data_IF_312802394091
#
_entry.id   IF_312802394091
#
_cell.length_a   1.000
_cell.length_b   1.000
_cell.length_c   1.000
_cell.angle_alpha   90.00
_cell.angle_beta   90.00
_cell.angle_gamma   90.00
#
_symmetry.space_group_name_H-M   'P 1'
#
loop_
_entity.id
_entity.type
_entity.pdbx_description
1 polymer ?
#
# COMPACT_ATOMS: atom_id res chain seq x y z
N UNK A 1 12.66 4.38 33.06
CA UNK A 1 13.08 4.16 32.22
C UNK A 1 11.98 3.65 31.16
N UNK A 2 11.66 4.81 30.01
CA UNK A 2 10.57 4.13 28.74
C UNK A 2 11.33 3.34 27.83
N UNK A 3 10.67 2.07 28.00
CA UNK A 3 11.24 1.29 26.95
C UNK A 3 10.91 1.83 25.64
N UNK A 4 11.60 2.25 24.71
CA UNK A 4 11.06 2.52 23.53
C UNK A 4 10.30 1.35 22.71
N UNK A 5 9.07 1.78 22.61
CA UNK A 5 8.32 0.91 21.50
C UNK A 5 9.04 0.48 19.99
N UNK A 6 9.42 -0.78 19.65
CA UNK A 6 10.04 -0.89 18.72
C UNK A 6 8.90 -2.33 17.31
N UNK A 7 8.83 -1.96 16.43
CA UNK A 7 8.78 -2.78 15.46
C UNK A 7 9.80 -3.41 13.99
N UNK A 8 9.73 -4.82 14.46
CA UNK A 8 9.96 -5.39 13.46
C UNK A 8 9.44 -5.37 11.98
N UNK A 9 10.70 -4.87 10.34
CA UNK A 9 10.19 -4.77 9.54
C UNK A 9 11.33 -5.76 8.87
N UNK A 10 10.51 -6.59 8.00
CA UNK A 10 11.23 -6.94 6.84
C UNK A 10 11.82 -6.09 5.54
N UNK A 11 12.82 -5.61 5.45
CA UNK A 11 13.42 -5.18 4.06
C UNK A 11 14.29 -5.45 3.55
N UNK A 12 14.06 -5.14 1.66
CA UNK A 12 14.56 -5.87 0.92
C UNK A 12 15.45 -4.61 0.61
N UNK A 13 16.97 -5.06 1.19
CA UNK A 13 18.05 -3.97 1.45
C UNK A 13 18.94 -3.47 -0.54
N UNK A 14 18.33 -4.35 -1.04
CA UNK A 14 18.94 -4.16 -2.35
C UNK A 14 18.12 -3.32 -3.44
N UNK A 15 16.62 -2.88 -3.15
CA UNK A 15 16.19 -1.63 -3.55
C UNK A 15 16.56 -0.59 -3.09
N UNK A 16 16.89 -0.90 -2.16
CA UNK A 16 17.21 1.01 -1.57
C UNK A 16 18.88 1.37 -1.57
N UNK A 17 18.96 2.37 -2.46
CA UNK A 17 20.17 2.95 -2.42
C UNK A 17 20.90 3.03 -0.79
N UNK A 18 22.36 2.64 -0.98
CA UNK A 18 23.05 2.25 0.55
C UNK A 18 22.99 3.69 1.29
N UNK A 19 23.36 4.69 0.54
CA UNK A 19 22.68 6.26 1.28
C UNK A 19 21.53 6.71 2.12
N UNK A 20 20.12 6.08 0.96
CA UNK A 20 19.35 5.81 1.89
C UNK A 20 18.75 4.86 3.18
N UNK A 21 19.02 3.76 3.21
CA UNK A 21 19.45 3.22 4.42
C UNK A 21 19.88 3.44 5.16
N UNK A 22 21.47 4.18 5.16
CA UNK A 22 22.15 4.93 6.02
C UNK A 22 22.10 6.39 7.08
N UNK A 23 20.87 7.07 5.72
CA UNK A 23 19.97 7.86 6.46
C UNK A 23 19.80 7.48 7.08
N UNK A 24 18.30 6.67 7.02
CA UNK A 24 17.42 6.24 7.60
C UNK A 24 17.98 5.91 9.23
N UNK A 25 19.66 5.26 9.08
CA UNK A 25 19.98 4.96 10.97
C UNK A 25 20.45 6.50 11.56
N UNK A 26 20.98 7.03 10.58
CA UNK A 26 21.54 8.61 10.95
C UNK A 26 20.72 9.04 11.67
N UNK A 27 19.39 9.54 10.99
CA UNK A 27 18.08 10.23 11.25
C UNK A 27 17.35 9.19 12.96
N UNK A 28 18.22 8.46 13.07
CA UNK A 28 16.87 7.59 14.76
C UNK A 28 16.02 6.89 14.00
N UNK A 29 15.77 6.56 13.22
CA UNK A 29 14.27 5.59 12.54
C UNK A 29 14.79 3.88 12.75
N UNK A 30 15.64 3.41 12.61
CA UNK A 30 16.80 2.29 13.07
C UNK A 30 16.83 2.44 14.31
N UNK A 31 16.52 0.80 15.06
CA UNK A 31 16.98 0.52 16.33
C UNK A 31 18.08 -0.27 16.35
N UNK A 32 17.37 -1.56 15.36
CA UNK A 32 18.33 -2.29 15.52
C UNK A 32 18.77 -2.49 13.84
N UNK A 33 19.70 -3.02 13.22
CA UNK A 33 21.27 -2.89 13.93
C UNK A 33 21.87 -1.33 13.86
N UNK A 34 22.24 -1.08 15.39
CA UNK A 34 22.54 0.55 15.20
C UNK A 34 23.83 0.48 14.85
N UNK A 35 24.74 -0.13 14.36
CA UNK A 35 26.07 0.23 13.60
C UNK A 35 25.91 0.10 12.45
N UNK A 36 26.66 1.63 12.19
CA UNK A 36 26.67 1.79 10.42
C UNK A 36 27.43 0.28 9.62
N UNK A 37 28.35 0.55 10.15
CA UNK A 37 29.43 -1.19 9.31
C UNK A 37 28.76 -2.10 9.08
N UNK A 38 28.07 -2.74 10.25
CA UNK A 38 26.92 -3.83 10.39
C UNK A 38 25.82 -3.70 9.29
N UNK A 39 25.24 -2.63 9.23
CA UNK A 39 24.26 -2.06 8.34
C UNK A 39 24.43 -2.42 7.05
N UNK A 40 25.85 -1.80 6.97
CA UNK A 40 26.45 -1.73 5.80
C UNK A 40 26.99 -3.00 5.04
N UNK A 41 27.40 -3.70 5.55
CA UNK A 41 27.86 -5.08 4.87
C UNK A 41 26.66 -6.22 5.01
N UNK A 42 25.75 -6.12 5.96
CA UNK A 42 24.10 -6.59 5.37
C UNK A 42 23.34 -5.97 3.90
N UNK A 43 23.96 -4.57 3.79
CA UNK A 43 23.64 -4.10 2.27
C UNK A 43 24.34 -5.02 1.49
N UNK A 44 25.42 -5.05 1.41
CA UNK A 44 26.35 -5.23 0.63
C UNK A 44 26.21 -6.75 0.20
N UNK A 45 26.01 -7.65 1.23
CA UNK A 45 25.45 -9.04 0.98
C UNK A 45 24.02 -9.03 0.00
N UNK A 46 23.05 -8.44 0.87
CA UNK A 46 22.08 -8.75 0.56
C UNK A 46 21.91 -8.33 -1.31
N UNK A 47 22.44 -6.71 -1.65
CA UNK A 47 22.61 -6.37 -2.78
C UNK A 47 23.83 -7.49 -3.83
N UNK A 48 24.35 -8.22 -3.50
CA UNK A 48 25.30 -9.01 -4.28
C UNK A 48 24.43 -10.10 -4.77
N UNK A 49 23.64 -10.62 -3.72
CA UNK A 49 22.82 -11.95 -3.67
C UNK A 49 21.58 -11.32 -4.84
N UNK A 50 21.29 -10.35 -4.62
CA UNK A 50 19.86 -9.77 -4.94
C UNK A 50 20.47 -9.47 -6.91
N UNK A 51 21.48 -8.90 -7.17
CA UNK A 51 22.14 -8.95 -8.27
C UNK A 51 22.22 -10.05 -9.14
N UNK A 52 22.16 -11.25 -8.33
CA UNK A 52 21.98 -12.64 -8.77
C UNK A 52 21.16 -13.37 -8.99
N UNK A 53 20.03 -12.94 -8.13
CA UNK A 53 18.41 -13.38 -8.22
C UNK A 53 17.30 -13.93 -9.60
N UNK A 54 18.33 -13.73 -10.76
CA UNK A 54 17.73 -14.07 -12.36
C UNK A 54 17.41 -12.49 -12.81
N UNK A 55 16.83 -13.11 -13.70
CA UNK A 55 16.21 -12.15 -14.71
C UNK A 55 14.95 -11.02 -15.06
N UNK A 56 14.45 -10.13 -15.61
CA UNK A 56 13.65 -9.70 -15.47
C UNK A 56 12.02 -10.30 -16.11
N UNK A 57 12.08 -11.53 -16.51
CA UNK A 57 11.26 -12.26 -16.70
C UNK A 57 10.49 -12.65 -15.93
N UNK A 58 10.94 -13.24 -14.63
CA UNK A 58 10.44 -13.67 -13.18
C UNK A 58 8.73 -12.82 -13.03
N UNK A 59 9.27 -11.61 -13.27
CA UNK A 59 8.15 -10.49 -13.20
C UNK A 59 6.82 -10.21 -14.38
N UNK A 60 7.06 -11.07 -15.04
CA UNK A 60 5.95 -11.35 -16.41
C UNK A 60 5.25 -12.27 -16.26
N UNK A 61 3.90 -11.52 -15.87
CA UNK A 61 2.66 -12.27 -16.22
C UNK A 61 1.76 -12.75 -17.36
N UNK A 62 1.65 -14.25 -17.34
CA UNK A 62 0.80 -14.12 -18.57
C UNK A 62 -0.61 -14.68 -17.82
N UNK A 63 -1.61 -15.24 -19.25
CA UNK A 63 -2.77 -15.07 -18.42
C UNK A 63 -2.94 -16.54 -17.56
N UNK A 64 -1.28 -17.59 -18.06
CA UNK A 64 -1.50 -18.60 -17.04
C UNK A 64 -1.71 -18.35 -15.40
N UNK A 65 -1.12 -17.33 -15.19
CA UNK A 65 -0.73 -16.45 -13.92
C UNK A 65 -1.85 -16.01 -13.05
N UNK A 66 -3.16 -15.80 -13.95
CA UNK A 66 -3.97 -15.48 -13.77
C UNK A 66 -5.72 -16.24 -14.14
N UNK A 67 -6.14 -16.53 -13.11
CA UNK A 67 -7.56 -17.64 -13.04
C UNK A 67 -8.67 -16.87 -12.63
N UNK A 68 -9.86 -17.77 -13.34
CA UNK A 68 -11.11 -16.92 -12.67
C UNK A 68 -11.48 -17.76 -11.46
N UNK A 69 -11.60 -16.72 -10.42
CA UNK A 69 -12.11 -17.11 -8.99
C UNK A 69 -13.25 -18.34 -8.97
N UNK A 70 -13.26 -19.49 -8.15
CA UNK A 70 -13.59 -20.53 -8.25
C UNK A 70 -14.78 -20.65 -7.06
N UNK A 71 -16.01 -21.40 -6.89
CA UNK A 71 -16.05 -21.55 -5.42
C UNK A 71 -16.51 -20.26 -4.69
N UNK A 72 -16.29 -19.27 -5.06
CA UNK A 72 -17.12 -17.80 -3.82
C UNK A 72 -18.52 -17.93 -4.80
N UNK A 73 -19.38 -17.20 -4.03
CA UNK A 73 -20.78 -16.77 -4.29
C UNK A 73 -20.96 -15.59 -4.85
N UNK A 74 -21.48 -15.36 -6.08
CA UNK A 74 -21.42 -14.15 -6.95
C UNK A 74 -21.83 -12.97 -6.33
N UNK A 75 -22.42 -12.96 -5.36
CA UNK A 75 -23.35 -12.00 -4.63
C UNK A 75 -22.06 -11.22 -3.92
N UNK A 76 -21.37 -12.38 -3.36
CA UNK A 76 -19.97 -11.17 -2.39
C UNK A 76 -19.18 -10.97 -3.48
N UNK A 77 -18.83 -11.46 -4.79
CA UNK A 77 -18.00 -10.91 -5.88
C UNK A 77 -18.15 -9.39 -6.18
N UNK A 78 -19.66 -9.43 -6.23
CA UNK A 78 -20.51 -7.79 -7.11
C UNK A 78 -20.19 -7.35 -5.62
N UNK A 79 -20.61 -7.68 -3.99
CA UNK A 79 -20.62 -6.92 -3.13
C UNK A 79 -19.06 -6.14 -2.88
N UNK A 80 -18.05 -6.52 -3.40
CA UNK A 80 -16.44 -6.18 -2.80
C UNK A 80 -16.03 -5.72 -4.55
N UNK A 81 -16.98 -6.16 -5.44
CA UNK A 81 -16.68 -5.13 -6.82
C UNK A 81 -17.66 -3.33 -6.81
N UNK A 82 -18.61 -3.29 -5.82
CA UNK A 82 -19.43 -2.30 -5.83
C UNK A 82 -18.61 -1.28 -4.70
N UNK A 83 -17.79 -1.97 -3.73
CA UNK A 83 -17.13 -1.25 -2.37
C UNK A 83 -15.81 -0.63 -3.35
N UNK A 84 -15.30 -1.21 -4.13
CA UNK A 84 -14.14 -1.22 -4.62
C UNK A 84 -14.24 0.00 -5.91
N UNK A 85 -15.42 0.00 -6.25
CA UNK A 85 -16.03 1.62 -6.79
C UNK A 85 -16.16 2.65 -6.23
N UNK A 86 -15.94 2.70 -5.18
CA UNK A 86 -16.05 3.84 -3.99
C UNK A 86 -14.60 4.54 -4.44
N UNK A 87 -13.64 4.13 -4.31
CA UNK A 87 -12.00 4.10 -4.62
C UNK A 87 -11.75 4.36 -6.35
N UNK A 88 -10.53 5.52 -5.83
CA UNK A 88 -9.69 5.22 -7.43
C UNK A 88 -8.57 4.24 -7.46
N UNK A 89 -8.54 3.97 -8.51
CA UNK A 89 -8.67 4.11 -9.70
C UNK A 89 -10.07 3.16 -10.24
N UNK A 90 -10.20 2.08 -9.42
CA UNK A 90 -11.49 1.24 -9.54
C UNK A 90 -12.70 1.83 -10.02
N UNK A 91 -12.74 3.14 -9.51
CA UNK A 91 -14.62 3.79 -10.20
C UNK A 91 -14.38 3.37 -11.74
N UNK A 92 -13.62 3.99 -12.25
CA UNK A 92 -13.52 4.57 -13.84
C UNK A 92 -12.55 3.40 -14.22
N UNK A 93 -12.10 2.07 -13.86
CA UNK A 93 -11.56 1.02 -15.26
C UNK A 93 -12.08 0.03 -14.80
N UNK A 94 -11.86 -1.05 -15.76
CA UNK A 94 -12.20 -2.26 -15.64
C UNK A 94 -11.32 -2.92 -14.43
N UNK A 95 -12.42 -3.25 -13.68
CA UNK A 95 -11.85 -4.24 -11.97
C UNK A 95 -12.74 -5.54 -12.22
N UNK A 96 -11.82 -6.38 -11.77
CA UNK A 96 -12.70 -7.80 -11.73
C UNK A 96 -11.62 -8.53 -10.26
N UNK A 97 -12.24 -9.55 -9.83
CA UNK A 97 -11.43 -10.22 -9.39
C UNK A 97 -11.36 -11.63 -9.88
N UNK A 98 -10.01 -12.04 -9.43
CA UNK A 98 -9.39 -13.53 -9.90
C UNK A 98 -8.06 -14.06 -8.64
N UNK A 99 -7.68 -15.14 -9.03
CA UNK A 99 -7.09 -16.02 -8.77
C UNK A 99 -5.76 -15.68 -8.53
N UNK A 100 -4.63 -14.70 -8.54
CA UNK A 100 -3.38 -14.58 -8.67
C UNK A 100 -2.05 -15.68 -7.67
N UNK A 101 -1.33 -15.63 -9.11
CA UNK A 101 -0.18 -16.57 -8.73
C UNK A 101 0.70 -15.58 -8.05
N UNK A 102 1.10 -16.03 -6.88
CA UNK A 102 1.92 -14.84 -5.77
C UNK A 102 3.17 -14.95 -6.04
N UNK A 103 3.98 -15.53 -6.42
CA UNK A 103 5.05 -15.87 -7.50
C UNK A 103 5.56 -14.63 -8.68
N UNK A 104 4.28 -14.07 -9.07
CA UNK A 104 4.27 -12.68 -10.50
C UNK A 104 3.73 -11.63 -9.56
N UNK A 105 3.71 -11.38 -8.20
CA UNK A 105 3.42 -10.24 -7.47
C UNK A 105 4.47 -9.83 -7.37
N UNK A 106 4.47 -8.43 -8.29
CA UNK A 106 5.60 -7.03 -8.24
C UNK A 106 4.86 -5.49 -7.15
N UNK A 107 5.91 -5.96 -5.95
CA UNK A 107 5.40 -5.17 -4.82
C UNK A 107 6.50 -3.84 -4.86
N UNK A 108 5.60 -2.49 -5.08
CA UNK A 108 6.47 -1.32 -4.95
C UNK A 108 6.85 -0.76 -3.29
N UNK A 109 6.28 -1.74 -2.17
CA UNK A 109 7.10 -1.64 -1.33
C UNK A 109 8.24 -2.30 -0.82
N UNK A 110 9.04 -1.96 -0.67
CA UNK A 110 10.51 -2.56 0.06
C UNK A 110 10.30 -3.02 1.45
N UNK A 111 9.28 -2.48 2.38
CA UNK A 111 9.24 -3.24 3.59
C UNK A 111 8.05 -3.81 4.08
N UNK A 112 7.80 -4.93 4.96
CA UNK A 112 6.59 -5.48 5.44
C UNK A 112 7.13 -5.68 7.10
N UNK A 113 5.95 -4.42 7.51
CA UNK A 113 6.12 -4.60 9.34
C UNK A 113 5.44 -6.00 9.31
N UNK A 114 6.55 -7.01 10.19
CA UNK A 114 5.93 -7.88 10.78
C UNK A 114 4.62 -7.92 12.24
N UNK A 115 4.74 -6.90 13.13
CA UNK A 115 3.45 -7.07 13.80
C UNK A 115 2.79 -6.66 13.21
N UNK A 116 2.52 -6.07 11.71
CA UNK A 116 1.09 -5.56 11.43
C UNK A 116 0.38 -6.72 10.61
N UNK A 117 1.15 -8.10 9.95
CA UNK A 117 1.02 -9.10 9.52
C UNK A 117 0.55 -10.24 10.35
N UNK A 118 1.17 -9.93 11.19
CA UNK A 118 0.56 -10.94 12.85
C UNK A 118 -0.50 -10.49 13.92
N UNK A 119 -0.81 -9.30 13.27
CA UNK A 119 -2.01 -8.85 14.17
C UNK A 119 -3.42 -9.52 13.24
N UNK A 120 -3.47 -10.21 12.10
CA UNK A 120 -4.48 -10.29 11.50
C UNK A 120 -4.75 -11.84 11.24
N UNK A 121 -6.08 -12.32 11.04
CA UNK A 121 -6.82 -13.42 10.79
C UNK A 121 -5.63 -14.60 10.66
N UNK A 122 -5.62 -15.78 11.85
CA UNK A 122 -4.54 -16.88 11.58
C UNK A 122 -4.48 -17.44 10.05
N UNK A 123 -3.56 -17.43 9.37
CA UNK A 123 -3.15 -18.49 8.43
C UNK A 123 -2.58 -19.60 8.75
N UNK A 124 -3.17 -20.66 8.02
CA UNK A 124 -3.50 -21.96 7.78
C UNK A 124 -2.88 -22.68 6.98
N UNK A 125 -2.02 -23.59 6.53
CA UNK A 125 -1.94 -24.30 5.27
C UNK A 125 -3.28 -25.33 5.27
N UNK A 126 -3.99 -24.92 4.31
CA UNK A 126 -5.25 -26.19 3.64
C UNK A 126 -6.35 -25.30 3.80
N UNK A 127 -6.26 -24.05 3.75
CA UNK A 127 -7.51 -23.21 3.91
C UNK A 127 -8.49 -23.14 2.43
N UNK A 128 -9.80 -23.08 2.09
CA UNK A 128 -10.12 -23.04 1.02
C UNK A 128 -10.47 -21.69 0.30
N UNK A 129 -10.88 -21.67 -0.78
CA UNK A 129 -10.96 -20.45 -2.06
C UNK A 129 -11.70 -19.43 -0.95
N UNK A 130 -12.84 -19.43 -0.36
CA UNK A 130 -13.57 -19.08 1.14
C UNK A 130 -12.55 -18.35 1.76
N UNK A 131 -11.87 -18.71 2.40
CA UNK A 131 -11.18 -18.41 3.61
C UNK A 131 -9.81 -17.33 3.92
N UNK A 132 -9.22 -17.70 1.94
CA UNK A 132 -8.51 -16.72 1.30
C UNK A 132 -9.17 -16.02 0.98
N UNK A 133 -10.33 -15.37 0.31
CA UNK A 133 -10.92 -14.96 -0.14
C UNK A 133 -11.27 -13.81 1.07
N UNK A 134 -11.88 -13.84 2.58
CA UNK A 134 -12.09 -13.84 3.87
C UNK A 134 -11.04 -12.75 3.88
N UNK A 135 -9.43 -13.42 4.10
CA UNK A 135 -8.33 -12.80 4.62
C UNK A 135 -7.67 -11.97 3.55
N UNK A 136 -8.32 -11.82 2.12
CA UNK A 136 -7.49 -10.66 1.21
C UNK A 136 -8.77 -9.40 1.33
N UNK A 137 -10.28 -9.84 1.36
CA UNK A 137 -11.09 -8.53 1.55
C UNK A 137 -11.57 -8.09 3.02
N UNK A 138 -11.46 -8.91 3.80
CA UNK A 138 -11.12 -8.59 5.22
C UNK A 138 -10.68 -7.24 5.57
N UNK A 139 -11.24 -6.33 5.96
CA UNK A 139 -11.27 -4.68 6.53
C UNK A 139 -10.48 -5.09 7.95
N UNK A 140 -9.36 -4.13 8.47
CA UNK A 140 -9.30 -4.88 9.66
C UNK A 140 -10.19 -4.38 10.56
N UNK A 141 -10.97 -5.20 11.56
CA UNK A 141 -11.71 -5.30 12.08
C UNK A 141 -12.06 -4.03 13.04
N UNK A 142 -11.29 -2.78 13.43
CA UNK A 142 -11.41 -1.60 13.83
C UNK A 142 -10.63 -0.87 13.01
N UNK A 143 -11.23 0.28 13.03
CA UNK A 143 -10.55 1.40 12.35
C UNK A 143 -9.73 2.17 13.33
N UNK A 144 -8.43 2.51 12.63
CA UNK A 144 -7.14 3.21 13.80
C UNK A 144 -7.99 4.66 13.91
N UNK A 145 -7.48 4.64 15.41
CA UNK A 145 -7.69 5.41 16.23
C UNK A 145 -6.78 6.89 15.36
N UNK A 146 -7.37 8.09 14.54
CA UNK A 146 -6.86 9.03 13.88
C UNK A 146 -7.10 10.15 15.21
N UNK A 147 -5.99 10.95 15.81
CA UNK A 147 -6.17 12.04 16.81
C UNK A 147 -5.89 13.61 15.75
N UNK A 148 -7.14 14.07 16.08
CA UNK A 148 -7.67 15.38 14.46
C UNK A 148 -6.65 16.69 15.68
N UNK A 149 -6.03 17.60 15.88
CA UNK A 149 -5.84 18.64 16.02
C UNK A 149 -5.81 20.03 15.34
N UNK A 150 -6.94 21.15 15.42
CA UNK A 150 -6.56 22.55 14.85
C UNK A 150 -5.51 23.20 15.18
N UNK A 151 -4.57 23.44 14.79
CA UNK A 151 -3.32 24.33 14.84
C UNK A 151 -3.59 25.64 14.81
N UNK A 152 -4.50 25.98 13.69
CA UNK A 152 -4.92 27.38 13.68
C UNK A 152 -5.70 27.64 13.14
N UNK A 153 -6.05 29.04 12.36
CA UNK A 153 -8.06 29.44 11.49
C UNK A 153 -7.96 30.93 11.72
N UNK A 154 -7.68 31.51 10.23
CA UNK A 154 -7.43 32.46 9.96
C UNK A 154 -8.47 33.29 9.16
N UNK A 155 -8.47 34.15 8.53
CA UNK A 155 -9.70 34.68 7.50
C UNK A 155 -8.94 34.39 5.89
N UNK A 156 -8.14 34.32 5.84
CA UNK A 156 -7.57 34.02 4.41
C UNK A 156 -6.58 32.09 4.74
N UNK A 157 -7.08 31.30 5.62
CA UNK A 157 -6.26 29.75 5.55
C UNK A 157 -6.44 29.35 7.08
N UNK A 158 -6.37 28.06 6.83
CA UNK A 158 -5.98 27.35 8.32
C UNK A 158 -5.19 26.01 8.07
N UNK A 159 -4.59 24.95 9.14
CA UNK A 159 -4.03 23.59 9.57
C UNK A 159 -4.51 23.18 10.38
N UNK A 160 -4.61 21.69 9.66
CA UNK A 160 -5.29 20.53 10.54
C UNK A 160 -3.99 19.81 10.60
N UNK A 161 -3.75 18.84 11.73
CA UNK A 161 -3.03 17.57 12.68
C UNK A 161 -3.79 16.26 12.30
N UNK A 162 -3.61 15.52 11.59
CA UNK A 162 -4.32 14.09 11.91
C UNK A 162 -2.74 13.39 12.44
N UNK A 163 -3.27 12.66 13.19
CA UNK A 163 -1.93 11.84 14.10
C UNK A 163 -2.23 10.50 14.11
N UNK A 164 -1.90 9.52 13.71
CA UNK A 164 -1.97 8.06 14.43
C UNK A 164 -0.71 7.12 14.22
N UNK A 165 -0.64 6.16 15.27
CA UNK A 165 0.59 5.14 15.36
C UNK A 165 0.36 3.83 14.06
N UNK A 166 -1.32 3.84 13.88
CA UNK A 166 -0.81 3.06 12.77
C UNK A 166 -0.25 4.00 10.83
N UNK A 167 0.87 3.48 10.57
CA UNK A 167 1.88 3.98 9.60
C UNK A 167 1.20 3.73 8.20
N UNK A 168 -0.28 3.21 8.36
CA UNK A 168 -1.06 3.35 6.69
C UNK A 168 -2.33 4.17 6.91
N UNK A 169 -2.38 4.76 8.00
CA UNK A 169 -3.31 6.58 8.08
C UNK A 169 -2.93 7.26 6.12
N UNK A 170 -3.77 7.47 5.33
CA UNK A 170 -3.46 8.21 3.99
C UNK A 170 -4.22 9.05 3.99
N UNK A 171 -4.17 10.00 3.03
CA UNK A 171 -5.01 10.88 2.38
C UNK A 171 -5.70 9.93 1.45
N UNK A 172 -7.49 9.77 1.63
CA UNK A 172 -7.71 9.42 0.40
C UNK A 172 -8.51 10.25 -1.11
N UNK A 173 -7.62 9.95 -2.23
CA UNK A 173 -8.08 10.79 -3.23
C UNK A 173 -8.76 10.41 -4.39
N UNK A 174 -10.01 11.43 -4.95
CA UNK A 174 -9.47 12.84 -5.14
C UNK A 174 -10.33 13.14 -3.55
N UNK A 175 -10.66 14.08 -3.38
CA UNK A 175 -11.36 14.77 -2.91
C UNK A 175 -12.89 14.58 -3.26
N UNK A 176 -13.65 15.33 -2.11
CA UNK A 176 -14.88 14.32 -2.93
C UNK A 176 -15.87 15.70 -2.24
N UNK A 177 -16.57 15.88 -3.53
CA UNK A 177 -17.04 17.56 -3.50
C UNK A 177 -18.66 16.79 -3.30
N UNK A 178 -19.35 17.39 -1.77
CA UNK A 178 -20.75 16.82 -1.34
C UNK A 178 -21.31 18.46 -0.31
N UNK A 179 -22.57 17.89 -0.55
CA UNK A 179 -23.31 18.89 0.37
C UNK A 179 -23.16 18.42 1.55
N UNK A 180 -22.23 18.99 2.80
CA UNK A 180 -22.52 18.55 3.97
C UNK A 180 -23.62 19.43 4.92
N UNK A 181 -24.56 19.22 5.51
CA UNK A 181 -25.32 19.82 6.35
C UNK A 181 -24.70 21.03 7.78
N UNK A 182 -25.04 21.85 7.69
CA UNK A 182 -24.20 22.92 8.36
C UNK A 182 -24.45 22.29 9.98
N UNK A 183 -25.54 21.72 10.33
CA UNK A 183 -25.60 21.18 11.86
C UNK A 183 -25.25 19.57 11.05
N UNK A 184 -23.98 18.52 12.31
CA UNK A 184 -24.25 17.72 11.88
C UNK A 184 -24.84 16.50 12.74
N UNK A 185 -25.63 17.20 13.65
CA UNK A 185 -26.77 16.65 14.19
C UNK A 185 -28.37 16.69 13.65
N UNK A 186 -28.06 17.68 12.81
CA UNK A 186 -29.28 17.67 11.86
C UNK A 186 -29.13 17.52 10.17
N UNK A 187 -29.71 15.98 10.19
CA UNK A 187 -29.68 15.75 8.58
C UNK A 187 -30.38 16.55 7.68
N UNK A 188 -31.39 17.75 8.14
CA UNK A 188 -32.29 18.28 7.70
C UNK A 188 -32.29 19.93 7.28
N UNK A 189 -31.08 20.53 8.05
CA UNK A 189 -30.33 20.98 8.32
C UNK A 189 -29.94 21.98 7.05
N UNK A 190 -29.98 23.19 6.60
CA UNK A 190 -28.94 23.45 5.20
C UNK A 190 -27.81 22.89 5.14
N UNK A 191 -27.48 23.14 3.91
CA UNK A 191 -26.26 22.35 3.31
C UNK A 191 -25.18 23.14 2.41
N UNK A 192 -24.14 23.28 2.25
CA UNK A 192 -23.64 24.29 1.68
C UNK A 192 -22.41 23.32 0.81
N UNK A 193 -22.11 23.51 -0.20
CA UNK A 193 -21.06 22.61 -1.17
C UNK A 193 -19.95 22.57 -0.09
N UNK A 194 -18.97 21.65 -0.14
CA UNK A 194 -17.67 20.97 0.69
C UNK A 194 -17.49 20.60 -0.08
N UNK A 195 -15.75 20.89 0.14
CA UNK A 195 -14.31 20.04 -0.44
C UNK A 195 -13.76 18.73 0.74
N UNK A 196 -14.36 17.58 0.04
CA UNK A 196 -14.08 16.83 1.93
C UNK A 196 -13.28 15.76 1.64
N UNK A 197 -11.82 15.96 2.51
CA UNK A 197 -10.66 15.00 2.22
C UNK A 197 -10.82 14.42 3.19
N UNK A 198 -11.45 13.10 2.91
CA UNK A 198 -11.01 11.62 3.29
C UNK A 198 -9.59 11.30 3.96
N UNK A 199 -9.44 11.05 5.66
CA UNK A 199 -8.21 10.61 6.07
C UNK A 199 -8.58 9.58 6.68
N UNK A 200 -8.00 8.43 6.29
CA UNK A 200 -8.63 6.91 7.15
C UNK A 200 -7.43 6.15 6.76
N UNK A 201 -7.38 4.91 7.04
CA UNK A 201 -6.70 3.53 6.75
C UNK A 201 -6.59 3.31 5.33
N UNK A 202 -5.48 2.19 5.39
CA UNK A 202 -5.43 1.14 4.19
C UNK A 202 -7.23 1.02 3.18
N UNK A 203 -6.72 0.53 2.17
CA UNK A 203 -8.22 0.45 1.22
C UNK A 203 -8.40 -1.07 2.15
N UNK A 204 -9.73 -1.22 2.06
CA UNK A 204 -10.29 -2.81 2.52
C UNK A 204 -9.99 -4.02 2.14
N UNK A 205 -9.22 -4.09 0.67
CA UNK A 205 -9.19 -4.83 0.23
C UNK A 205 -7.93 -5.62 -0.27
N UNK A 206 -7.14 -6.59 -0.63
CA UNK A 206 -5.91 -6.77 -1.63
C UNK A 206 -6.13 -6.57 -2.73
N UNK A 207 -5.26 -5.73 -3.84
CA UNK A 207 -5.55 -5.14 -4.88
C UNK A 207 -4.32 -5.70 -5.85
N UNK A 208 -4.26 -5.17 -7.11
CA UNK A 208 -2.79 -5.16 -8.01
C UNK A 208 -3.50 -4.73 -9.43
N UNK A 209 -2.50 -3.82 -9.88
CA UNK A 209 -3.00 -3.16 -11.79
C UNK A 209 -2.58 -3.91 -12.10
N UNK A 210 -2.71 -4.54 -13.03
CA UNK A 210 -2.34 -5.61 -14.33
C UNK A 210 -2.00 -4.27 -15.53
N UNK A 211 -0.74 -4.44 -15.79
CA UNK A 211 0.14 -3.37 -16.68
C UNK A 211 0.57 -3.69 -18.01
N UNK A 212 0.79 -3.55 -19.15
CA UNK A 212 1.25 -4.22 -19.91
C UNK A 212 2.30 -3.55 -20.34
N UNK A 213 3.48 -3.71 -20.05
CA UNK A 213 4.98 -3.29 -20.10
C UNK A 213 5.72 -3.10 -21.35
N UNK A 214 5.47 -4.10 -22.12
CA UNK A 214 6.08 -4.83 -23.23
C UNK A 214 4.71 -4.98 -24.23
N UNK A 215 4.87 -5.08 -25.30
CA UNK A 215 4.00 -5.94 -26.37
C UNK A 215 3.76 -7.44 -25.86
N UNK A 216 2.79 -8.17 -25.40
CA UNK A 216 2.43 -9.17 -25.10
C UNK A 216 2.96 -9.84 -23.96
N UNK A 217 3.71 -8.60 -22.80
CA UNK A 217 4.10 -8.72 -21.62
C UNK A 217 3.24 -8.06 -20.41
N UNK A 218 2.80 -8.36 -19.71
CA UNK A 218 2.03 -7.79 -18.14
C UNK A 218 2.94 -7.64 -17.02
N UNK A 219 2.62 -6.83 -15.96
CA UNK A 219 3.05 -7.58 -14.88
C UNK A 219 1.92 -6.75 -13.87
N UNK A 220 1.72 -7.83 -12.78
CA UNK A 220 0.72 -7.86 -12.01
C UNK A 220 1.32 -6.60 -10.51
N UNK A 221 1.09 -5.59 -10.59
CA UNK A 221 1.79 -4.41 -9.45
C UNK A 221 0.97 -4.53 -8.20
N UNK A 222 1.36 -5.34 -7.18
CA UNK A 222 0.56 -4.75 -6.30
C UNK A 222 0.01 -3.33 -5.55
N UNK A 223 -1.25 -2.95 -5.41
CA UNK A 223 -1.51 -1.62 -4.94
C UNK A 223 -1.81 -1.65 -3.14
N UNK A 224 -2.35 -2.40 -3.14
CA UNK A 224 -2.45 -2.42 -1.59
C UNK A 224 -2.64 -4.42 -1.24
N UNK A 225 -2.24 -4.75 -0.03
CA UNK A 225 -2.88 -6.23 0.70
C UNK A 225 -0.92 -7.08 0.66
N UNK A 226 -0.09 -6.22 0.74
CA UNK A 226 1.59 -6.76 0.59
C UNK A 226 1.71 -7.60 2.10
N UNK A 227 0.75 -6.91 3.44
CA UNK A 227 1.39 -8.21 4.43
C UNK A 227 0.17 -9.60 4.37
N UNK A 228 -1.04 -9.30 3.47
CA UNK A 228 -2.01 -10.43 3.55
C UNK A 228 -1.35 -10.77 2.35
N UNK A 229 -0.71 -10.63 1.32
CA UNK A 229 -0.10 -11.33 0.44
C UNK A 229 1.02 -12.50 0.89
N UNK A 230 2.08 -11.58 1.42
CA UNK A 230 2.99 -12.23 2.22
C UNK A 230 2.99 -13.06 3.17
N UNK A 231 1.67 -13.57 4.15
CA UNK A 231 1.51 -14.30 4.97
C UNK A 231 1.08 -15.52 4.10
N UNK A 232 -0.06 -15.29 2.98
CA UNK A 232 -0.30 -16.23 2.20
C UNK A 232 0.70 -17.25 1.55
N UNK A 233 2.22 -16.37 1.42
CA UNK A 233 2.85 -16.48 0.37
C UNK A 233 3.67 -17.90 1.67
N UNK A 234 4.39 -17.09 2.58
CA UNK A 234 4.79 -17.79 4.15
C UNK A 234 4.10 -19.04 4.27
N UNK A 235 2.83 -18.68 4.52
CA UNK A 235 1.86 -19.71 4.34
C UNK A 235 2.39 -21.06 3.45
N UNK A 236 2.57 -21.35 2.36
CA UNK A 236 2.98 -21.92 1.22
C UNK A 236 1.57 -22.30 0.07
N UNK A 237 0.93 -20.76 0.12
CA UNK A 237 0.26 -20.74 -0.74
C UNK A 237 0.33 -20.31 -2.14
N UNK A 238 0.42 -21.09 -3.67
CA UNK A 238 0.66 -20.79 -4.63
C UNK A 238 -0.16 -19.25 -5.25
N UNK A 239 -1.36 -19.10 -4.58
CA UNK A 239 -2.38 -18.37 -5.60
C UNK A 239 -3.25 -17.81 -4.27
N UNK A 240 -3.30 -16.44 -4.74
CA UNK A 240 -4.44 -15.78 -3.76
C UNK A 240 -5.87 -14.93 -4.79
N UNK A 241 -6.54 -14.85 -4.04
CA UNK A 241 -8.00 -14.05 -4.81
C UNK A 241 -7.58 -12.61 -4.40
N UNK A 242 -7.30 -11.64 -4.99
CA UNK A 242 -6.99 -10.47 -5.52
C UNK A 242 -7.94 -9.47 -6.73
N UNK A 243 -8.43 -8.42 -6.50
CA UNK A 243 -9.04 -7.63 -7.11
C UNK A 243 -8.06 -6.98 -7.94
N UNK A 244 -8.18 -7.18 -9.10
CA UNK A 244 -7.41 -6.83 -10.52
C UNK A 244 -8.01 -5.37 -11.09
N UNK A 245 -7.33 -4.58 -11.53
CA UNK A 245 -7.89 -3.35 -12.11
C UNK A 245 -6.77 -3.28 -13.15
N UNK A 246 -7.52 -3.09 -14.62
CA UNK A 246 -6.48 -2.80 -15.95
C UNK A 246 -6.24 -1.20 -16.16
N UNK A 247 -4.69 -1.17 -15.82
CA UNK A 247 -4.49 0.16 -16.31
C UNK A 247 -4.07 0.03 -17.49
N UNK A 248 -3.36 1.30 -18.21
CA UNK A 248 -2.54 1.32 -19.00
C UNK A 248 -1.02 2.39 -18.66
N UNK A 249 -0.01 2.06 -18.79
CA UNK A 249 1.40 2.68 -17.80
C UNK A 249 1.11 3.93 -17.25
N UNK A 250 0.75 4.82 -18.25
CA UNK A 250 0.69 6.48 -17.92
C UNK A 250 -0.53 6.52 -16.69
N UNK A 251 -1.79 6.01 -16.95
CA UNK A 251 -3.08 6.13 -15.68
C UNK A 251 -2.03 5.55 -14.33
N UNK A 252 -1.25 4.44 -14.42
CA UNK A 252 -0.75 4.44 -13.27
C UNK A 252 -0.11 5.19 -11.96
N UNK A 253 -0.91 5.50 -10.89
CA UNK A 253 -0.66 6.42 -9.90
C UNK A 253 0.68 6.52 -10.05
N UNK A 254 1.54 7.65 -9.69
CA UNK A 254 3.01 7.54 -8.89
C UNK A 254 2.87 6.48 -7.53
N UNK A 255 3.16 5.47 -7.57
CA UNK A 255 3.04 4.53 -6.39
C UNK A 255 3.74 5.65 -5.10
N UNK A 256 2.73 5.93 -4.08
CA UNK A 256 3.18 6.54 -2.46
C UNK A 256 4.58 5.90 -1.93
N UNK A 257 5.57 5.51 -2.81
CA UNK A 257 6.36 4.14 -1.61
C UNK A 257 7.28 4.03 -2.83
N UNK A 258 8.27 3.52 -1.40
CA UNK A 258 9.77 3.30 -1.90
C UNK A 258 10.06 3.09 -3.49
N UNK A 259 9.63 2.26 -4.31
CA UNK A 259 10.00 1.81 -5.88
C UNK A 259 9.55 2.91 -6.62
N UNK A 260 10.08 3.64 -7.32
CA UNK A 260 9.66 4.40 -8.44
C UNK A 260 8.80 4.52 -9.79
N UNK A 261 7.92 4.74 -10.00
CA UNK A 261 6.59 4.21 -11.23
C UNK A 261 7.90 3.40 -12.42
N UNK A 262 9.08 4.03 -12.53
CA UNK A 262 10.03 3.65 -13.79
C UNK A 262 10.06 2.69 -13.65
N UNK A 263 11.06 2.35 -12.45
CA UNK A 263 11.12 0.45 -12.14
C UNK A 263 10.08 0.03 -12.00
N UNK A 264 9.49 -0.23 -11.78
CA UNK A 264 8.13 -0.89 -11.91
C UNK A 264 7.33 -1.30 -13.22
N UNK A 265 7.68 -0.22 -13.98
CA UNK A 265 6.98 -0.10 -15.39
C UNK A 265 8.32 -0.52 -16.42
N UNK A 266 9.40 -0.64 -16.15
CA UNK A 266 10.77 -0.63 -16.95
C UNK A 266 10.58 -2.30 -17.77
N UNK A 267 10.61 -2.91 -18.68
CA UNK A 267 10.64 -4.33 -19.04
C UNK A 267 12.13 -4.46 -18.41
N UNK A 268 13.28 -3.97 -18.50
CA UNK A 268 14.44 -4.46 -18.10
C UNK A 268 14.91 -4.27 -16.70
N UNK A 269 14.01 -3.84 -16.05
CA UNK A 269 14.36 -4.05 -15.21
C UNK A 269 13.71 -5.08 -13.68
N UNK A 270 14.18 -5.45 -12.93
CA UNK A 270 14.24 -6.78 -11.86
C UNK A 270 13.44 -6.43 -10.55
N UNK A 271 12.19 -5.90 -11.10
CA UNK A 271 11.51 -5.20 -9.67
C UNK A 271 11.06 -6.14 -8.62
N UNK A 272 11.29 -6.07 -7.31
CA UNK A 272 10.49 -6.84 -5.73
C UNK A 272 9.13 -7.73 -6.21
N UNK A 273 9.59 -8.95 -5.92
CA UNK A 273 8.36 -9.79 -6.02
C UNK A 273 7.94 -10.28 -4.35
N UNK A 274 6.81 -10.51 -4.22
CA UNK A 274 6.39 -10.94 -2.65
C UNK A 274 7.42 -12.32 -1.99
N UNK A 275 7.29 -13.11 -3.04
CA UNK A 275 8.46 -13.86 -2.87
C UNK A 275 9.49 -13.89 -2.38
N UNK A 276 10.43 -12.70 -2.49
CA UNK A 276 11.58 -12.36 -2.33
C UNK A 276 11.45 -12.41 -1.06
N UNK A 277 10.81 -11.65 -0.18
CA UNK A 277 10.37 -11.24 1.14
C UNK A 277 10.29 -13.07 1.96
N UNK A 278 10.57 -14.04 1.30
CA UNK A 278 10.48 -15.05 1.45
C UNK A 278 12.63 -15.94 1.73
N UNK A 279 12.95 -14.64 1.20
CA UNK A 279 14.46 -15.15 0.84
C UNK A 279 15.00 -14.50 2.00
N UNK A 280 16.12 -15.15 2.80
CA UNK A 280 16.75 -14.37 3.85
C UNK A 280 18.23 -13.83 3.59
N UNK A 281 18.37 -14.49 2.28
CA UNK A 281 19.73 -13.66 1.65
C UNK A 281 19.47 -12.22 0.86
N UNK A 282 18.59 -11.62 0.91
CA UNK A 282 17.94 -10.64 0.17
C UNK A 282 17.13 -9.96 1.10
N UNK A 283 16.56 -10.09 1.95
CA UNK A 283 15.95 -9.56 3.13
C UNK A 283 16.20 -9.64 4.31
N UNK A 284 16.55 -8.43 5.16
CA UNK A 284 16.75 -8.20 6.05
C UNK A 284 16.38 -7.78 7.09
N UNK A 285 15.67 -8.12 8.34
CA UNK A 285 15.11 -7.76 9.40
C UNK A 285 15.50 -6.54 10.08
N UNK A 286 15.26 -5.77 10.22
CA UNK A 286 15.11 -4.52 11.06
C UNK A 286 14.36 -3.95 12.21
N UNK A 287 15.13 -3.56 13.12
CA UNK A 287 14.20 -2.81 14.20
C UNK A 287 13.94 -1.48 13.97
N UNK A 288 12.76 -1.06 13.89
CA UNK A 288 12.50 0.38 14.01
C UNK A 288 11.80 1.34 15.02
N UNK A 289 11.99 2.26 15.20
CA UNK A 289 11.00 2.88 16.66
C UNK A 289 10.00 2.98 16.03
N UNK A 290 8.50 2.52 16.94
CA UNK A 290 7.62 3.39 16.66
C UNK A 290 7.15 4.23 16.46
N UNK A 291 6.89 4.80 15.12
CA UNK A 291 6.27 5.70 14.52
C UNK A 291 5.22 6.68 14.51
N UNK A 292 4.70 7.61 14.98
CA UNK A 292 3.20 8.44 15.26
C UNK A 292 3.36 9.00 13.22
N UNK A 293 2.54 8.65 12.50
CA UNK A 293 2.38 9.60 11.22
C UNK A 293 1.11 10.14 11.18
N UNK A 294 1.85 11.28 10.76
CA UNK A 294 1.28 12.84 11.03
C UNK A 294 1.02 12.92 9.24
N UNK A 295 -0.58 13.46 9.00
CA UNK A 295 -1.04 13.97 8.24
C UNK A 295 -1.15 15.53 8.34
N UNK A 296 -0.43 16.50 7.46
CA UNK A 296 -0.93 17.61 7.95
C UNK A 296 -1.01 18.42 6.67
N UNK A 297 -2.91 18.98 7.01
CA UNK A 297 -3.19 20.01 5.39
C UNK A 297 -3.26 20.60 6.25
N UNK A 298 -2.66 22.18 5.36
CA UNK A 298 -2.86 23.34 5.12
C UNK A 298 -3.05 24.00 3.83
N UNK A 299 -4.74 25.09 4.22
CA UNK A 299 -5.24 25.48 3.25
C UNK A 299 -4.90 26.76 3.28
N UNK A 300 -5.08 27.87 2.18
CA UNK A 300 -5.22 29.29 1.34
C UNK A 300 -6.47 29.81 0.64
N UNK A 301 -6.66 31.05 0.93
CA UNK A 301 -7.98 31.19 0.43
C UNK A 301 -7.77 32.71 -0.07
N UNK A 302 -7.49 33.02 -1.50
CA UNK A 302 -7.07 34.04 -2.08
C UNK A 302 -8.62 34.46 -3.04
N UNK A 303 -9.00 35.76 -2.53
CA UNK A 303 -10.13 36.36 -3.13
C UNK A 303 -9.53 37.50 -4.68
N UNK A 304 -10.19 36.82 -5.96
CA UNK A 304 -9.74 38.00 -7.10
C UNK A 304 -10.84 38.86 -7.22
N UNK A 305 -11.09 39.71 -7.45
CA UNK A 305 -11.70 41.16 -8.03
C UNK A 305 -11.74 40.67 -9.75
N UNK A 306 -12.39 40.48 -10.58
CA UNK A 306 -12.00 40.56 -11.90
C UNK A 306 -13.04 41.47 -12.96
N UNK A 307 -12.51 42.38 -13.22
CA UNK A 307 -13.26 43.28 -14.13
C UNK A 307 -14.10 43.17 -15.01
N UNK A 308 -15.04 42.53 -15.53
CA UNK A 308 -15.44 42.22 -16.74
C UNK A 308 -15.84 43.68 -17.37
N UNK A 309 -15.03 43.67 -18.86
CA UNK A 309 -15.39 44.75 -19.56
C UNK A 309 -15.84 44.19 -20.94
#
# INVERSE_FOLDING_TARGET
MLTRSTVKKLTMFSFLPKQALLSQLDTGFIAEPNDRNVLQSLWERANKFYNNLGLPERSFATSNDIHHLDGIDQSRIENELRIAKTYSPYDSHTTKIYNVRISKLVTPQVAINLSRAEKRTKIRQGMNTTDLFDIIFESTIQPVSITRQLLGLGSDGGSLLFTSYDEDIRLHHPPLYRKIPLNETDPHSHSHESICLPIGGGIPFGAVYRIQIAPGIDRLILANGIHRVYRLAKAGYEWCPLLVCDLIPFEMPDPFIDLPRDILLNPNSNPALITDFLNDEVVIPLEYYTLLKTIRLNWNFDEYFTVIK
#
